data_IF_104897820451
#
_entry.id   IF_104897820451
#
_cell.length_a   1.000
_cell.length_b   1.000
_cell.length_c   1.000
_cell.angle_alpha   90.00
_cell.angle_beta   90.00
_cell.angle_gamma   90.00
#
_symmetry.space_group_name_H-M   'P 1'
#
loop_
_entity.id
_entity.type
_entity.pdbx_description
1 polymer ?
#
# COMPACT_ATOMS: atom_id res chain seq x y z
N UNK A 1 -39.60 -32.62 -19.50
CA UNK A 1 -38.28 -32.04 -19.65
C UNK A 1 -38.73 -30.58 -19.82
N UNK A 2 -38.03 -29.98 -18.90
CA UNK A 2 -38.40 -28.37 -18.82
C UNK A 2 -37.14 -27.64 -18.16
N UNK A 3 -36.30 -27.91 -17.93
CA UNK A 3 -34.93 -27.20 -17.44
C UNK A 3 -35.32 -25.77 -17.51
N UNK A 4 -35.49 -25.22 -16.59
CA UNK A 4 -35.86 -23.32 -16.41
C UNK A 4 -34.73 -22.79 -16.42
N UNK A 5 -33.40 -22.65 -17.08
CA UNK A 5 -33.01 -22.00 -17.07
C UNK A 5 -32.50 -21.09 -18.03
N UNK A 6 -33.82 -20.84 -18.66
CA UNK A 6 -33.69 -19.15 -19.15
C UNK A 6 -33.68 -18.03 -18.64
N UNK A 7 -32.27 -17.94 -18.08
CA UNK A 7 -32.39 -16.50 -17.21
C UNK A 7 -30.67 -15.72 -16.97
N UNK A 8 -30.50 -14.63 -17.72
CA UNK A 8 -29.48 -13.58 -17.64
C UNK A 8 -29.25 -14.00 -15.91
N UNK A 9 -28.24 -14.54 -15.85
CA UNK A 9 -27.60 -14.85 -14.04
C UNK A 9 -26.14 -15.13 -14.04
N UNK A 10 -25.25 -15.11 -12.99
CA UNK A 10 -23.95 -15.27 -12.74
C UNK A 10 -24.02 -17.21 -12.08
N UNK A 11 -23.51 -17.78 -13.09
CA UNK A 11 -23.43 -19.58 -11.93
C UNK A 11 -22.39 -19.55 -11.78
N UNK A 12 -22.38 -20.62 -11.20
CA UNK A 12 -20.67 -21.55 -10.56
C UNK A 12 -20.91 -22.86 -11.10
N UNK A 13 -19.99 -23.02 -12.00
CA UNK A 13 -19.78 -24.12 -12.26
C UNK A 13 -18.71 -25.08 -11.19
N UNK A 14 -19.01 -26.47 -11.25
CA UNK A 14 -18.21 -27.02 -10.46
C UNK A 14 -16.71 -27.80 -11.63
N UNK A 15 -15.58 -27.87 -11.60
CA UNK A 15 -14.49 -27.99 -12.66
C UNK A 15 -14.41 -29.60 -13.04
N UNK A 16 -14.80 -30.43 -11.80
CA UNK A 16 -15.00 -31.90 -11.87
C UNK A 16 -16.35 -32.48 -12.04
N UNK A 17 -17.23 -32.42 -11.96
CA UNK A 17 -19.09 -32.66 -12.11
C UNK A 17 -19.72 -31.35 -12.79
N UNK A 18 -20.70 -32.23 -13.50
CA UNK A 18 -21.19 -31.24 -14.43
C UNK A 18 -22.56 -30.65 -13.93
N UNK A 19 -22.50 -30.19 -12.45
CA UNK A 19 -23.02 -29.21 -11.62
C UNK A 19 -22.88 -27.94 -11.96
N UNK A 20 -23.92 -27.23 -11.88
CA UNK A 20 -24.08 -25.70 -12.22
C UNK A 20 -25.09 -25.13 -10.80
N UNK A 21 -24.87 -24.16 -10.18
CA UNK A 21 -25.34 -23.49 -9.22
C UNK A 21 -25.73 -22.50 -9.22
N UNK A 22 -26.70 -21.56 -9.12
CA UNK A 22 -27.49 -20.41 -9.62
C UNK A 22 -27.22 -19.74 -8.86
N UNK A 23 -26.51 -18.44 -8.94
CA UNK A 23 -26.50 -17.88 -7.54
C UNK A 23 -27.62 -17.10 -7.50
N UNK A 24 -27.94 -17.34 -6.23
CA UNK A 24 -29.39 -16.53 -5.63
C UNK A 24 -28.69 -15.13 -4.47
N UNK A 25 -28.70 -13.55 -5.22
CA UNK A 25 -27.94 -12.88 -4.46
C UNK A 25 -29.14 -12.52 -3.24
N UNK A 26 -29.75 -12.80 -2.35
CA UNK A 26 -30.62 -12.61 -1.60
C UNK A 26 -30.07 -14.21 -0.24
N UNK A 27 -29.54 -15.28 -0.90
CA UNK A 27 -29.35 -16.26 -0.16
C UNK A 27 -27.93 -16.68 -0.34
N UNK A 28 -27.33 -16.04 -0.99
CA UNK A 28 -25.74 -16.60 -1.47
C UNK A 28 -24.93 -15.36 -1.74
N UNK A 29 -23.73 -15.48 -0.50
CA UNK A 29 -23.16 -14.40 -0.25
C UNK A 29 -21.44 -14.99 -0.92
N UNK A 30 -21.68 -14.21 -2.36
CA UNK A 30 -20.49 -14.06 -3.31
C UNK A 30 -19.80 -13.03 -3.51
N UNK A 31 -18.11 -13.07 -3.20
CA UNK A 31 -17.75 -11.62 -3.43
C UNK A 31 -17.09 -11.86 -4.18
N UNK A 32 -17.04 -10.65 -5.38
CA UNK A 32 -15.58 -10.66 -6.36
C UNK A 32 -14.78 -9.26 -5.32
N UNK A 33 -13.66 -9.67 -5.01
CA UNK A 33 -12.71 -8.97 -5.03
C UNK A 33 -12.21 -7.69 -5.93
N UNK A 34 -13.19 -6.72 -5.81
CA UNK A 34 -12.43 -5.46 -6.49
C UNK A 34 -11.14 -5.03 -5.88
N UNK A 35 -10.08 -4.84 -6.97
CA UNK A 35 -8.90 -3.75 -6.60
C UNK A 35 -9.31 -2.66 -7.16
N UNK A 36 -9.27 -2.17 -5.57
CA UNK A 36 -9.58 -0.76 -5.81
C UNK A 36 -8.23 -0.26 -6.30
N UNK A 37 -8.03 0.24 -7.07
CA UNK A 37 -7.50 1.19 -8.16
C UNK A 37 -6.94 2.29 -7.53
N UNK A 38 -7.06 3.13 -6.89
CA UNK A 38 -6.90 4.27 -5.90
C UNK A 38 -6.03 4.03 -4.42
N UNK A 39 -5.25 3.50 -4.75
CA UNK A 39 -4.39 3.38 -3.12
C UNK A 39 -4.39 4.80 -2.61
N UNK A 40 -4.86 4.91 -1.94
CA UNK A 40 -4.40 6.25 -0.91
C UNK A 40 -2.91 6.45 -1.17
N UNK A 41 -2.68 7.62 -1.16
CA UNK A 41 -1.36 8.08 -1.55
C UNK A 41 -0.41 8.40 -0.14
N UNK A 42 0.05 7.58 0.45
CA UNK A 42 1.08 7.81 1.85
C UNK A 42 1.94 9.10 1.32
N UNK A 43 1.08 9.67 2.88
CA UNK A 43 2.07 11.69 2.84
C UNK A 43 3.37 11.04 3.74
N UNK A 44 3.76 12.16 3.60
CA UNK A 44 5.39 12.29 4.23
C UNK A 44 5.10 12.55 5.24
N UNK A 45 5.04 12.22 6.46
CA UNK A 45 4.89 12.70 8.10
C UNK A 45 6.21 13.57 8.21
N UNK A 46 7.14 13.58 7.35
CA UNK A 46 8.07 14.79 7.79
C UNK A 46 8.05 16.07 7.11
N UNK A 47 7.36 16.19 6.01
CA UNK A 47 7.54 17.09 5.37
C UNK A 47 7.61 18.73 5.88
N UNK A 48 7.09 19.03 6.95
CA UNK A 48 6.84 19.79 7.46
C UNK A 48 8.48 20.05 8.62
N UNK A 49 8.91 19.10 8.91
CA UNK A 49 10.48 18.84 9.68
C UNK A 49 11.65 18.88 9.09
N UNK A 50 11.63 18.55 7.68
CA UNK A 50 12.47 18.97 7.19
C UNK A 50 12.93 20.83 6.68
N UNK A 51 12.03 21.51 7.19
CA UNK A 51 12.37 22.75 7.45
C UNK A 51 13.22 23.50 7.97
N UNK A 52 13.34 23.26 9.28
CA UNK A 52 14.19 23.28 9.97
C UNK A 52 15.39 22.17 10.54
N UNK A 53 15.75 21.16 9.38
CA UNK A 53 16.75 20.20 9.74
C UNK A 53 18.00 20.63 9.84
N UNK A 54 18.87 20.13 11.04
CA UNK A 54 20.04 21.12 10.86
C UNK A 54 20.33 19.76 9.41
N UNK A 55 22.14 20.46 8.76
CA UNK A 55 22.80 19.85 7.95
C UNK A 55 23.66 19.40 8.29
N UNK A 56 24.19 18.23 7.98
CA UNK A 56 25.52 17.53 8.15
C UNK A 56 26.58 17.41 6.90
N UNK A 57 27.55 16.88 6.68
CA UNK A 57 28.69 16.53 6.04
C UNK A 57 28.12 15.12 5.68
N UNK A 58 27.72 14.81 5.04
CA UNK A 58 27.24 12.90 4.50
C UNK A 58 26.98 13.02 3.21
N UNK A 59 27.44 11.85 2.67
CA UNK A 59 27.38 11.43 1.35
C UNK A 59 26.76 10.46 1.25
N UNK A 60 25.09 11.14 0.30
CA UNK A 60 24.24 10.15 -0.42
C UNK A 60 25.00 9.40 -1.42
N UNK A 61 24.62 7.88 -1.63
CA UNK A 61 25.11 6.97 -1.90
C UNK A 61 24.33 6.87 -3.08
N UNK A 62 23.16 7.40 -3.31
CA UNK A 62 22.14 7.73 -4.52
C UNK A 62 23.16 8.65 -5.37
N UNK A 63 22.91 10.08 -5.42
CA UNK A 63 23.27 11.14 -5.69
C UNK A 63 24.67 11.47 -6.05
N UNK A 64 26.02 11.03 -4.79
CA UNK A 64 27.25 12.12 -4.48
C UNK A 64 27.40 13.03 -3.80
N UNK A 65 26.28 13.52 -3.35
CA UNK A 65 26.14 15.17 -2.75
C UNK A 65 26.92 14.56 -1.25
N UNK A 66 27.71 15.61 -0.46
CA UNK A 66 27.92 15.43 0.51
C UNK A 66 27.77 16.63 1.92
N UNK A 67 26.58 17.03 1.38
CA UNK A 67 25.26 18.05 2.35
C UNK A 67 24.05 16.60 2.16
N UNK A 68 23.73 16.41 3.66
CA UNK A 68 22.48 16.12 3.91
C UNK A 68 21.81 17.20 5.37
N UNK A 69 20.35 17.15 4.92
CA UNK A 69 19.95 17.44 6.50
C UNK A 69 19.24 16.19 7.03
N UNK A 70 19.43 16.20 8.75
CA UNK A 70 19.29 14.87 8.93
C UNK A 70 18.36 15.73 10.52
N UNK A 71 17.26 14.63 10.70
CA UNK A 71 16.12 14.91 11.46
C UNK A 71 16.66 13.74 12.08
N UNK A 72 15.90 13.83 13.83
CA UNK A 72 16.57 12.73 14.96
C UNK A 72 15.35 12.62 15.24
N UNK A 73 14.98 11.29 15.37
CA UNK A 73 13.17 10.77 15.77
C UNK A 73 13.35 9.68 16.93
N UNK A 74 12.55 9.77 17.72
CA UNK A 74 12.44 8.57 18.69
C UNK A 74 11.62 7.48 18.56
N UNK A 75 12.07 6.50 17.32
CA UNK A 75 11.02 5.40 17.19
C UNK A 75 11.12 4.37 18.07
N UNK A 76 11.83 4.22 19.02
CA UNK A 76 12.81 3.07 19.81
C UNK A 76 12.65 3.07 21.48
N UNK A 77 12.80 2.31 22.26
CA UNK A 77 12.75 2.11 23.42
C UNK A 77 13.93 2.91 24.17
N UNK A 78 13.82 3.68 25.22
CA UNK A 78 14.44 4.66 25.62
C UNK A 78 16.17 3.79 25.34
N UNK A 79 16.53 2.47 25.78
CA UNK A 79 17.82 1.56 25.76
C UNK A 79 18.47 1.59 24.47
N UNK A 80 18.10 2.09 23.41
CA UNK A 80 18.37 1.98 22.05
C UNK A 80 19.01 3.65 21.66
N UNK A 81 19.70 3.98 20.64
CA UNK A 81 20.32 5.21 20.28
C UNK A 81 19.43 5.71 19.32
N UNK A 82 19.02 6.96 18.97
CA UNK A 82 18.39 7.69 18.62
C UNK A 82 18.46 7.49 16.92
N UNK A 83 17.19 7.05 16.39
CA UNK A 83 16.88 6.72 14.53
C UNK A 83 17.05 7.93 14.07
N UNK A 84 18.41 8.19 13.73
CA UNK A 84 18.43 9.56 12.27
C UNK A 84 17.90 9.07 11.05
N UNK A 85 17.11 9.79 10.57
CA UNK A 85 16.75 10.34 9.22
C UNK A 85 17.52 11.07 8.14
N UNK A 86 18.33 10.93 6.93
CA UNK A 86 18.81 11.69 6.00
C UNK A 86 18.04 11.66 5.04
N UNK A 87 18.08 13.52 4.08
CA UNK A 87 17.41 13.82 3.48
C UNK A 87 18.65 14.77 2.07
N UNK A 88 19.18 14.50 1.22
CA UNK A 88 19.66 15.66 0.66
C UNK A 88 19.15 16.60 0.55
N UNK A 89 20.22 17.82 0.86
CA UNK A 89 19.88 19.32 1.33
C UNK A 89 19.53 20.24 0.10
N UNK A 90 19.52 19.64 -1.05
CA UNK A 90 19.24 20.08 -2.71
C UNK A 90 19.96 18.98 -3.56
N UNK A 91 18.81 18.51 -4.14
CA UNK A 91 19.12 18.20 -6.06
C UNK A 91 19.46 19.88 -7.11
N UNK A 92 20.84 19.67 -7.00
CA UNK A 92 21.23 20.42 -8.91
C UNK A 92 20.07 20.36 -9.81
#
# INVERSE_FOLDING_TARGET
>A
MSNKFEGEGINLYCRTCPYIHRIDPEHDNVFTKTNVKDRKKVEDVFDNQWAGANTTKATCQKCGHQEAAFIEFQIRSADEPMTQFYKVSRAL
#
